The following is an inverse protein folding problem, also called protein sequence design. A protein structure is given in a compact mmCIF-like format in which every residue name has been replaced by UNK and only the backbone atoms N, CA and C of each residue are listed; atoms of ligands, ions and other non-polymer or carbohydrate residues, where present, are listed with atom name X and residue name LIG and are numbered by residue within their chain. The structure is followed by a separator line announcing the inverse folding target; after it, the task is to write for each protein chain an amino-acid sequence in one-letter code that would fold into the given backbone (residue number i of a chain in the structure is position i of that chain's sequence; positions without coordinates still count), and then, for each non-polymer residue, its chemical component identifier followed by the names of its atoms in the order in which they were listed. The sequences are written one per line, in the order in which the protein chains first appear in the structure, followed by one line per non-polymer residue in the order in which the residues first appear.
data_IF_960048289760
#
_entry.id   IF_960048289760
#
_cell.length_a   1.000
_cell.length_b   1.000
_cell.length_c   1.000
_cell.angle_alpha   90.00
_cell.angle_beta   90.00
_cell.angle_gamma   90.00
#
_symmetry.space_group_name_H-M   'P 1'
#
loop_
_entity.id
_entity.type
_entity.pdbx_description
1 polymer ?
#
# COMPACT_ATOMS: atom_id res chain seq x y z
N UNK A 1 -16.76 6.42 -9.79
CA UNK A 1 -15.40 6.52 -10.62
C UNK A 1 -14.71 5.05 -9.89
N UNK A 2 -14.03 4.27 -10.92
CA UNK A 2 -13.53 3.40 -11.14
C UNK A 2 -12.10 3.61 -10.97
N UNK A 3 -11.32 3.20 -9.95
CA UNK A 3 -9.77 3.19 -9.93
C UNK A 3 -9.29 1.80 -9.68
N UNK A 4 -8.22 1.50 -10.00
CA UNK A 4 -7.29 0.67 -9.84
C UNK A 4 -6.07 1.19 -9.47
N UNK A 5 -5.75 0.18 -8.11
CA UNK A 5 -4.77 -0.24 -7.99
C UNK A 5 -3.83 -0.94 -8.49
N UNK A 6 -2.36 -0.83 -9.15
CA UNK A 6 -1.35 -1.69 -10.04
C UNK A 6 -0.54 -2.23 -9.22
N UNK A 7 -0.64 -3.90 -8.67
CA UNK A 7 1.14 -3.95 -8.09
C UNK A 7 1.55 -5.20 -9.05
N UNK A 8 2.86 -5.66 -8.80
CA UNK A 8 3.56 -6.54 -9.98
C UNK A 8 4.90 -6.53 -8.45
N UNK A 9 4.78 -8.20 -8.23
CA UNK A 9 5.83 -8.38 -7.55
C UNK A 9 6.11 -10.12 -7.66
N UNK A 10 7.23 -10.51 -7.34
CA UNK A 10 7.95 -12.10 -7.50
C UNK A 10 8.32 -12.28 -6.57
N UNK A 11 9.05 -11.45 -5.65
CA UNK A 11 9.89 -12.03 -4.25
C UNK A 11 9.08 -12.08 -3.60
N UNK A 12 9.24 -12.72 -2.32
CA UNK A 12 8.70 -13.42 -1.69
C UNK A 12 9.08 -13.21 0.06
N UNK A 13 9.24 -11.83 0.01
CA UNK A 13 9.78 -11.16 1.19
C UNK A 13 8.55 -10.89 2.45
N UNK A 14 8.83 -11.40 3.57
CA UNK A 14 7.32 -11.21 4.46
C UNK A 14 7.56 -9.21 4.41
N UNK A 15 8.21 -8.56 4.54
CA UNK A 15 8.02 -7.24 5.07
C UNK A 15 7.04 -6.55 3.36
N UNK A 16 7.38 -7.07 2.00
CA UNK A 16 6.56 -6.24 0.68
C UNK A 16 5.49 -7.22 1.03
N UNK A 17 4.98 -8.46 1.04
CA UNK A 17 3.92 -9.23 1.49
C UNK A 17 2.99 -7.91 2.34
N UNK A 18 3.38 -7.59 4.01
CA UNK A 18 2.70 -6.97 4.40
C UNK A 18 2.12 -5.67 4.16
N UNK A 19 2.82 -4.85 3.21
CA UNK A 19 2.82 -3.44 2.63
C UNK A 19 1.48 -3.86 1.48
N UNK A 20 1.67 -4.84 0.81
CA UNK A 20 0.72 -5.49 -0.35
C UNK A 20 -0.35 -5.93 0.09
N UNK A 21 -0.51 -6.17 1.02
CA UNK A 21 -1.58 -6.75 1.94
C UNK A 21 -2.46 -5.55 2.77
N UNK A 22 -1.69 -4.69 3.34
CA UNK A 22 -2.05 -3.30 3.71
C UNK A 22 -2.65 -2.34 2.64
N UNK A 23 -2.24 -2.55 1.16
CA UNK A 23 -2.83 -1.95 0.27
C UNK A 23 -3.93 -2.69 -0.25
N UNK A 24 -4.23 -3.48 -0.55
CA UNK A 24 -5.34 -4.58 -0.57
C UNK A 24 -6.17 -4.16 0.13
N UNK A 25 -6.22 -3.75 1.44
CA UNK A 25 -7.56 -3.82 1.97
C UNK A 25 -7.66 -2.63 2.69
N UNK A 26 -7.02 -1.49 1.92
CA UNK A 26 -7.30 0.06 2.06
C UNK A 26 -8.40 0.47 0.55
N UNK A 27 -7.68 -0.59 -0.10
CA UNK A 27 -8.52 -0.63 -1.28
C UNK A 27 -10.20 -1.25 -1.37
N UNK A 28 -9.72 -2.54 -0.67
CA UNK A 28 -11.30 -3.22 -0.52
C UNK A 28 -12.23 -1.86 0.06
N UNK A 29 -11.65 -1.29 1.33
CA UNK A 29 -12.82 -0.42 2.54
C UNK A 29 -13.21 1.20 1.60
N UNK A 30 -11.91 1.00 0.47
CA UNK A 30 -12.31 2.48 -0.20
C UNK A 30 -13.56 2.46 -1.53
N UNK A 31 -13.66 0.87 -2.19
CA UNK A 31 -14.15 0.83 -3.39
C UNK A 31 -13.22 0.37 -4.87
N UNK A 32 -11.70 0.94 -4.52
CA UNK A 32 -10.53 0.70 -5.55
C UNK A 32 -10.52 -1.17 -5.36
N UNK A 33 -10.36 -0.97 -7.25
CA UNK A 33 -9.53 -2.51 -7.50
C UNK A 33 -8.75 -2.44 -7.00
N UNK A 34 -8.34 -3.71 -6.93
CA UNK A 34 -6.42 -4.14 -6.67
C UNK A 34 -6.21 -5.40 -7.19
N UNK A 35 -5.21 -5.12 -8.48
CA UNK A 35 -5.02 -5.76 -9.18
C UNK A 35 -3.37 -6.09 -8.76
N UNK A 36 -2.99 -7.38 -8.39
CA UNK A 36 -2.11 -7.82 -7.89
C UNK A 36 -1.47 -9.22 -9.11
N UNK A 37 0.19 -8.79 -9.28
CA UNK A 37 0.33 -9.91 -10.32
C UNK A 37 2.25 -10.46 -9.91
N UNK A 38 2.10 -11.22 -10.06
CA UNK A 38 3.44 -12.14 -9.49
C UNK A 38 4.51 -11.46 -10.61
N UNK A 39 3.81 -11.94 -11.90
CA UNK A 39 4.99 -11.34 -13.14
C UNK A 39 4.15 -10.85 -14.43
N UNK A 40 4.79 -9.60 -15.03
CA UNK A 40 3.61 -9.05 -16.42
C UNK A 40 4.07 -10.32 -17.51
N UNK A 41 3.13 -9.89 -18.22
CA UNK A 41 2.36 -10.81 -19.55
C UNK A 41 3.45 -10.43 -20.38
N UNK A 42 4.54 -9.18 -20.29
CA UNK A 42 5.14 -8.31 -21.70
C UNK A 42 6.31 -9.22 -21.37
N UNK A 43 7.21 -9.39 -22.27
CA UNK A 43 8.66 -9.70 -22.45
C UNK A 43 9.26 -8.15 -22.32
N UNK A 44 9.38 -7.80 -21.51
CA UNK A 44 10.38 -6.49 -21.16
C UNK A 44 10.77 -6.40 -19.44
N UNK A 45 11.78 -5.65 -19.24
CA UNK A 45 12.55 -5.66 -17.78
C UNK A 45 11.34 -5.32 -16.87
N UNK A 46 11.23 -5.24 -15.49
CA UNK A 46 10.44 -5.49 -14.36
C UNK A 46 9.96 -4.04 -14.53
N UNK A 47 10.97 -3.25 -14.48
CA UNK A 47 11.05 -1.51 -14.38
C UNK A 47 9.94 -0.69 -15.31
N UNK A 48 9.87 -1.76 -16.15
CA UNK A 48 9.24 -1.13 -17.68
C UNK A 48 7.42 -1.90 -17.53
N UNK A 49 7.34 -2.94 -16.83
CA UNK A 49 6.27 -3.88 -16.66
C UNK A 49 5.11 -2.79 -16.32
N UNK A 50 5.42 -2.18 -15.62
CA UNK A 50 4.26 -1.49 -15.10
C UNK A 50 3.40 0.03 -16.11
N UNK A 51 4.43 0.13 -17.01
CA UNK A 51 3.77 1.01 -18.14
C UNK A 51 3.04 -0.27 -19.32
N UNK A 52 3.15 -0.86 -19.45
CA UNK A 52 2.81 -1.61 -20.33
C UNK A 52 1.41 -2.60 -19.90
N UNK A 53 1.48 -2.50 -18.63
CA UNK A 53 0.17 -3.04 -17.91
C UNK A 53 -0.49 -2.53 -17.42
N UNK A 54 -0.13 -1.27 -17.35
CA UNK A 54 -1.31 0.14 -17.31
C UNK A 54 -2.06 0.02 -18.80
N UNK A 55 -0.99 0.16 -19.75
CA UNK A 55 -1.82 0.57 -20.92
C UNK A 55 -2.84 -0.70 -21.11
N UNK A 56 -2.40 -1.85 -20.71
CA UNK A 56 -3.58 -2.93 -21.11
C UNK A 56 -4.59 -2.87 -20.33
N UNK A 57 -4.94 -2.48 -19.19
CA UNK A 57 -5.67 -2.26 -18.55
C UNK A 57 -6.58 -1.01 -18.79
N UNK A 58 -6.08 -0.01 -19.37
CA UNK A 58 -6.97 0.90 -20.49
C UNK A 58 -7.94 0.09 -21.74
N UNK A 59 -6.91 -0.58 -22.05
CA UNK A 59 -7.55 -1.17 -23.54
C UNK A 59 -8.93 -1.99 -23.11
N UNK A 60 -8.14 -3.22 -22.20
CA UNK A 60 -9.17 -4.14 -21.78
C UNK A 60 -10.31 -3.60 -20.90
N UNK A 61 -10.01 -2.69 -19.89
CA UNK A 61 -11.59 -2.14 -19.16
C UNK A 61 -11.81 -0.93 -19.63
N UNK A 62 -12.31 -0.17 -20.42
CA UNK A 62 -12.13 1.33 -20.94
C UNK A 62 -13.33 2.16 -19.79
N UNK A 63 -13.80 1.23 -18.96
CA UNK A 63 -14.49 1.59 -18.10
C UNK A 63 -13.49 2.74 -16.59
N UNK A 64 -12.51 1.60 -16.73
CA UNK A 64 -11.30 2.00 -15.29
C UNK A 64 -10.90 3.38 -15.83
N UNK A 65 -10.62 4.80 -14.85
CA UNK A 65 -10.51 6.03 -14.88
C UNK A 65 -9.40 6.31 -14.48
N UNK A 66 -9.47 5.82 -13.55
CA UNK A 66 -7.75 6.26 -13.02
C UNK A 66 -6.77 4.51 -12.74
N UNK A 67 -5.71 4.73 -13.11
CA UNK A 67 -4.60 3.48 -12.52
C UNK A 67 -3.87 4.21 -11.43
N UNK A 68 -3.61 4.17 -10.55
CA UNK A 68 -2.67 4.02 -9.80
C UNK A 68 -1.61 2.95 -9.39
N UNK A 69 -0.29 2.92 -9.84
CA UNK A 69 0.89 2.46 -9.83
C UNK A 69 1.04 2.13 -8.50
N UNK A 70 1.92 1.42 -7.71
CA UNK A 70 2.33 1.56 -6.61
C UNK A 70 3.69 -0.05 -6.67
N UNK A 71 4.99 0.48 -6.52
CA UNK A 71 6.03 -0.02 -6.45
C UNK A 71 5.65 -0.78 -5.09
N UNK A 72 6.14 -2.48 -4.71
CA UNK A 72 6.23 -3.30 -3.44
C UNK A 72 5.96 -3.00 -2.41
N UNK A 73 7.44 -1.53 -2.23
CA UNK A 73 7.79 -1.39 -1.16
C UNK A 73 7.37 0.12 -1.35
N UNK A 74 5.86 0.64 -1.45
CA UNK A 74 5.17 1.73 -1.12
C UNK A 74 4.17 1.06 -0.70
N UNK A 75 3.12 1.58 0.05
CA UNK A 75 1.91 1.69 0.86
C UNK A 75 1.17 2.96 1.07
N UNK A 76 -0.34 2.69 1.18
CA UNK A 76 -0.58 3.72 1.58
C UNK A 76 -0.74 4.44 3.14
N UNK A 77 -0.84 5.20 3.69
CA UNK A 77 -1.25 5.20 4.55
C UNK A 77 -2.60 6.26 4.78
N UNK A 78 -3.58 5.69 5.64
CA UNK A 78 -5.35 6.33 6.09
C UNK A 78 -4.86 7.35 6.78
N UNK A 79 -5.31 8.63 6.70
CA UNK A 79 -5.28 9.68 7.35
C UNK A 79 -6.79 10.23 7.56
N UNK A 80 -7.13 10.91 8.30
CA UNK A 80 -8.71 11.55 8.30
C UNK A 80 -8.65 13.07 7.00
N UNK A 81 -9.35 12.78 5.98
CA UNK A 81 -9.60 13.32 4.90
C UNK A 81 -8.46 12.86 3.67
N UNK A 82 -7.61 12.59 3.92
CA UNK A 82 -6.78 12.31 2.42
C UNK A 82 -6.87 10.77 2.17
N UNK A 83 -7.89 10.98 1.56
CA UNK A 83 -7.92 9.61 0.79
C UNK A 83 -7.71 9.99 -0.79
N UNK A 84 -7.24 8.69 -1.21
CA UNK A 84 -7.14 8.41 -2.84
C UNK A 84 -8.49 9.09 -3.95
N UNK A 85 -9.82 8.82 -3.40
CA UNK A 85 -10.78 9.21 -4.09
C UNK A 85 -10.74 11.48 -3.76
N UNK A 86 -10.43 11.82 -2.54
CA UNK A 86 -10.19 13.01 -2.72
C UNK A 86 -9.29 14.04 -3.50
N UNK A 87 -7.68 13.22 -3.69
CA UNK A 87 -6.71 13.63 -4.53
C UNK A 87 -7.28 13.74 -5.79
N UNK A 88 -7.86 12.52 -6.56
CA UNK A 88 -8.52 12.54 -7.50
C UNK A 88 -9.40 13.82 -7.97
N UNK A 89 -10.26 13.53 -6.88
CA UNK A 89 -11.36 14.43 -6.87
C UNK A 89 -10.80 16.36 -7.70
N UNK A 90 -10.00 16.72 -6.73
CA UNK A 90 -9.38 17.95 -6.72
C UNK A 90 -8.60 18.54 -7.63
N UNK A 91 -8.39 16.92 -8.31
CA UNK A 91 -7.01 17.49 -9.32
C UNK A 91 -7.47 16.71 -10.92
N UNK A 92 -9.11 16.38 -11.35
CA UNK A 92 -9.55 15.97 -12.24
C UNK A 92 -9.16 16.59 -13.51
N UNK A 93 -8.97 18.03 -13.32
CA UNK A 93 -7.98 18.36 -14.84
C UNK A 93 -6.92 18.12 -15.47
N UNK A 94 -6.44 17.33 -14.29
CA UNK A 94 -4.66 16.41 -14.72
C UNK A 94 -4.82 14.98 -15.48
N UNK A 95 -4.29 14.63 -16.54
CA UNK A 95 -4.69 13.08 -17.20
C UNK A 95 -3.17 12.82 -16.48
N UNK A 96 -2.23 12.81 -15.87
CA UNK A 96 -1.10 12.45 -14.65
C UNK A 96 -0.88 12.83 -13.31
N UNK A 97 -0.69 12.55 -12.88
CA UNK A 97 -0.19 12.67 -11.18
C UNK A 97 1.36 12.23 -10.88
N UNK A 98 1.43 13.07 -10.78
CA UNK A 98 3.22 12.44 -10.13
C UNK A 98 3.72 13.03 -8.99
N UNK A 99 4.80 12.63 -8.29
CA UNK A 99 5.72 13.16 -7.08
C UNK A 99 7.08 13.59 -7.52
N UNK A 100 7.93 14.37 -7.57
CA UNK A 100 9.43 14.66 -7.32
C UNK A 100 10.05 13.10 -6.19
N UNK A 101 10.98 13.03 -6.57
CA UNK A 101 11.55 12.04 -6.20
C UNK A 101 12.22 12.62 -4.38
N UNK A 102 12.43 11.41 -3.77
CA UNK A 102 12.61 12.03 -1.94
C UNK A 102 13.93 12.41 -2.03
N UNK A 103 14.50 12.60 -1.08
CA UNK A 103 16.06 12.60 -0.64
C UNK A 103 16.54 11.14 -0.72
N UNK A 104 17.88 10.68 -0.71
CA UNK A 104 18.88 11.76 -1.23
C UNK A 104 18.76 12.01 -2.75
N UNK A 105 17.91 11.46 -3.48
CA UNK A 105 17.70 11.46 -4.45
C UNK A 105 16.38 12.71 -5.06
N UNK A 106 16.69 13.75 -4.86
CA UNK A 106 15.20 14.84 -4.80
C UNK A 106 16.39 15.66 -6.13
N UNK A 107 17.36 15.08 -6.40
CA UNK A 107 17.74 16.38 -7.62
C UNK A 107 16.98 15.79 -8.72
N UNK A 108 16.24 14.55 -8.74
CA UNK A 108 15.34 13.82 -9.79
C UNK A 108 14.81 14.25 -9.81
N UNK A 109 13.13 14.86 -10.80
CA UNK A 109 12.00 15.64 -11.18
C UNK A 109 11.19 14.74 -10.80
N UNK A 110 11.34 13.32 -10.31
CA UNK A 110 10.22 12.38 -10.50
C UNK A 110 10.73 11.08 -10.29
N UNK A 111 9.69 10.17 -9.13
CA UNK A 111 9.45 8.89 -8.98
C UNK A 111 8.76 8.42 -9.56
N UNK A 112 9.37 6.83 -10.26
CA UNK A 112 8.42 6.38 -11.06
C UNK A 112 7.77 5.00 -10.12
N UNK A 113 8.29 4.99 -8.75
CA UNK A 113 7.27 4.17 -7.63
C UNK A 113 6.16 4.16 -7.20
N UNK A 114 5.55 5.25 -7.50
CA UNK A 114 4.33 5.51 -7.30
C UNK A 114 3.71 6.98 -8.28
N UNK A 115 2.92 6.97 -8.83
CA UNK A 115 1.99 7.73 -10.02
C UNK A 115 0.49 7.18 -10.34
N UNK A 116 -0.23 8.30 -10.52
CA UNK A 116 -1.38 7.85 -11.26
C UNK A 116 -1.93 8.28 -12.67
N UNK A 117 -3.00 7.71 -13.44
CA UNK A 117 -2.53 7.56 -14.73
C UNK A 117 -4.34 7.78 -14.79
N UNK A 118 -4.89 9.04 -15.69
CA UNK A 118 -6.33 8.77 -16.18
C UNK A 118 -6.08 8.24 -17.23
N UNK A 119 -7.63 7.46 -17.51
CA UNK A 119 -8.00 6.76 -18.97
C UNK A 119 -8.83 8.29 -19.13
N UNK A 120 -8.02 9.00 -20.14
CA UNK A 120 -8.57 9.99 -21.01
C UNK A 120 -7.37 10.22 -22.21
N UNK A 121 -7.65 11.20 -22.58
CA UNK A 121 -6.61 11.24 -24.22
C UNK A 121 -5.32 11.45 -24.25
N UNK A 122 -5.09 12.17 -23.18
CA UNK A 122 -4.09 12.85 -22.91
C UNK A 122 -3.18 11.88 -21.75
N UNK A 123 -3.55 11.51 -21.39
CA UNK A 123 -3.14 9.82 -20.26
C UNK A 123 -2.82 8.67 -21.29
N UNK A 124 -3.66 8.51 -22.55
CA UNK A 124 -3.09 7.63 -23.48
C UNK A 124 -2.04 7.59 -24.00
N UNK A 125 -2.28 9.48 -24.75
CA UNK A 125 -1.08 9.58 -25.24
C UNK A 125 0.09 9.69 -24.46
N UNK A 126 0.37 9.83 -23.21
CA UNK A 126 1.27 9.60 -22.30
C UNK A 126 2.03 8.32 -22.43
N UNK A 127 1.14 7.31 -21.92
CA UNK A 127 1.80 5.92 -21.62
C UNK A 127 2.09 5.76 -23.40
N UNK A 128 1.15 6.24 -24.09
CA UNK A 128 2.09 5.40 -25.28
C UNK A 128 2.91 6.37 -25.82
N UNK A 129 3.36 7.74 -25.60
CA UNK A 129 4.95 7.83 -25.28
C UNK A 129 5.76 6.90 -25.09
N UNK A 130 5.68 7.10 -23.61
CA UNK A 130 6.55 6.64 -22.84
C UNK A 130 6.81 4.97 -23.24
N UNK A 131 5.94 4.28 -23.42
CA UNK A 131 6.07 2.77 -23.86
C UNK A 131 6.85 3.15 -25.10
N UNK A 132 6.81 4.09 -26.14
CA UNK A 132 7.39 4.47 -27.27
C UNK A 132 9.08 4.73 -27.17
N UNK A 133 9.29 5.09 -25.96
CA UNK A 133 10.81 5.30 -25.37
C UNK A 133 11.51 4.27 -25.12
N UNK A 134 11.15 2.73 -25.04
CA UNK A 134 11.73 1.24 -24.44
C UNK A 134 12.17 0.96 -25.64
N UNK A 135 13.58 0.67 -25.66
CA UNK A 135 14.43 0.12 -26.17
C UNK A 135 15.10 -1.30 -26.17
N UNK A 136 14.57 -2.20 -26.48
CA UNK A 136 14.70 -3.66 -26.09
C UNK A 136 16.04 -3.90 -26.50
N UNK A 137 16.89 -3.00 -27.64
CA UNK A 137 18.22 -3.57 -27.67
C UNK A 137 19.08 -3.46 -26.70
N UNK A 138 18.79 -2.26 -25.60
CA UNK A 138 19.76 -1.79 -24.82
C UNK A 138 19.46 -2.90 -23.10
N UNK A 139 18.50 -4.01 -23.82
CA UNK A 139 18.02 -4.83 -22.13
C UNK A 139 18.96 -6.41 -22.26
N UNK A 140 19.60 -6.79 -22.03
CA UNK A 140 19.83 -8.10 -21.94
C UNK A 140 19.27 -8.46 -20.24
N UNK A 141 18.77 -10.08 -21.06
CA UNK A 141 18.09 -11.21 -20.10
C UNK A 141 19.02 -12.34 -19.71
N UNK A 142 19.67 -12.38 -18.72
CA UNK A 142 20.90 -12.73 -18.75
C UNK A 142 21.23 -13.61 -16.70
N UNK A 143 21.31 -14.97 -16.89
CA UNK A 143 20.86 -15.37 -15.19
C UNK A 143 19.45 -14.53 -14.68
N UNK A 144 18.81 -15.40 -15.02
CA UNK A 144 17.29 -15.00 -14.94
C UNK A 144 16.99 -13.40 -14.53
N UNK A 145 17.86 -12.43 -14.90
CA UNK A 145 18.01 -11.02 -14.59
C UNK A 145 17.97 -10.33 -15.56
N UNK A 146 17.02 -9.24 -16.09
CA UNK A 146 17.32 -8.32 -16.48
C UNK A 146 18.96 -7.12 -16.40
N UNK A 147 19.42 -7.20 -17.36
CA UNK A 147 20.21 -5.96 -16.95
C UNK A 147 20.51 -5.09 -18.24
N UNK A 148 20.80 -4.04 -17.84
CA UNK A 148 21.61 -3.04 -18.98
C UNK A 148 22.70 -2.61 -18.67
N UNK A 149 23.62 -1.66 -19.61
CA UNK A 149 24.84 -1.29 -19.33
C UNK A 149 24.51 0.06 -19.24
N UNK A 150 23.68 0.87 -18.75
CA UNK A 150 22.89 2.12 -19.12
C UNK A 150 23.03 2.46 -16.96
N UNK A 151 22.84 4.02 -16.96
CA UNK A 151 22.96 4.61 -15.50
C UNK A 151 21.41 3.85 -15.07
N UNK A 152 21.84 3.42 -13.82
CA UNK A 152 20.53 3.82 -12.74
C UNK A 152 19.52 3.98 -12.94
N UNK A 153 18.10 4.14 -13.16
CA UNK A 153 17.20 4.68 -13.20
C UNK A 153 17.70 5.88 -14.47
N UNK A 154 18.41 5.92 -15.18
CA UNK A 154 18.40 6.90 -16.56
C UNK A 154 17.43 6.63 -17.97
N UNK A 155 18.22 7.23 -18.68
CA UNK A 155 17.15 7.12 -19.77
C UNK A 155 16.74 5.88 -20.41
N UNK A 156 17.47 4.44 -20.34
CA UNK A 156 16.61 3.17 -20.61
C UNK A 156 15.85 2.40 -19.59
N UNK A 157 15.79 3.41 -18.18
CA UNK A 157 14.62 2.95 -17.10
C UNK A 157 13.51 4.31 -17.50
N UNK A 158 12.13 3.36 -17.04
CA UNK A 158 10.77 4.18 -17.35
C UNK A 158 11.09 5.17 -16.38
N UNK A 159 11.65 5.86 -15.64
CA UNK A 159 11.72 6.96 -14.47
C UNK A 159 12.27 8.29 -15.73
N UNK A 160 13.82 7.27 -15.97
CA UNK A 160 14.61 8.46 -16.54
C UNK A 160 14.05 9.23 -17.76
N UNK A 161 13.77 7.42 -18.58
CA UNK A 161 12.72 8.09 -20.13
C UNK A 161 11.69 8.87 -19.97
N UNK A 162 11.04 9.16 -18.70
CA UNK A 162 9.40 9.99 -18.63
C UNK A 162 10.61 11.34 -18.32
N UNK A 163 11.35 11.09 -17.39
CA UNK A 163 12.00 13.27 -16.71
C UNK A 163 12.31 13.63 -18.53
N UNK A 164 12.96 12.97 -19.28
CA UNK A 164 13.78 13.39 -20.41
C UNK A 164 12.89 13.79 -21.39
N UNK A 165 12.02 13.08 -21.50
CA UNK A 165 11.13 12.72 -22.52
C UNK A 165 9.31 12.97 -22.96
N UNK A 166 9.06 13.10 -21.20
CA UNK A 166 8.23 13.72 -21.35
C UNK A 166 7.82 14.79 -20.25
N UNK A 167 8.23 14.95 -19.14
CA UNK A 167 7.93 15.60 -17.92
C UNK A 167 8.14 17.08 -18.12
N UNK A 168 9.24 17.26 -19.52
CA UNK A 168 9.86 18.66 -19.59
C UNK A 168 9.37 19.17 -21.32
N UNK A 169 8.25 18.57 -21.54
CA UNK A 169 7.49 18.05 -23.13
C UNK A 169 6.88 19.61 -23.07
N UNK A 170 6.70 20.51 -23.84
CA UNK A 170 5.69 21.84 -23.97
C UNK A 170 4.09 20.66 -24.34
N UNK A 171 4.13 19.89 -24.32
CA UNK A 171 2.88 19.59 -25.28
C UNK A 171 1.87 18.41 -23.97
N UNK A 172 2.95 17.80 -23.40
CA UNK A 172 2.37 17.05 -22.08
C UNK A 172 2.56 17.63 -20.59
N UNK A 173 3.75 18.87 -20.50
CA UNK A 173 3.49 19.19 -19.32
C UNK A 173 2.36 20.04 -18.75
N UNK A 174 1.46 20.54 -19.24
CA UNK A 174 0.32 21.13 -19.04
C UNK A 174 -0.90 20.10 -18.46
N UNK A 175 -1.04 19.00 -18.50
CA UNK A 175 -1.45 17.76 -18.14
C UNK A 175 -1.16 16.80 -17.02
N UNK A 176 0.20 17.20 -16.47
CA UNK A 176 0.57 16.10 -15.54
C UNK A 176 1.02 17.30 -14.34
N UNK A 177 0.41 17.11 -13.27
CA UNK A 177 0.30 17.33 -11.68
C UNK A 177 1.55 17.06 -11.34
N UNK A 178 2.79 17.70 -11.51
CA UNK A 178 4.21 17.10 -9.84
C UNK A 178 3.60 17.59 -8.61
N UNK A 179 3.70 16.67 -7.74
CA UNK A 179 3.03 17.13 -6.15
C UNK A 179 4.38 16.93 -5.88
N UNK A 180 4.77 17.68 -4.63
CA UNK A 180 6.06 17.22 -3.36
C UNK A 180 5.92 15.72 -2.95
N UNK A 181 7.26 14.91 -3.13
CA UNK A 181 7.83 13.76 -2.78
C UNK A 181 6.69 13.53 -1.27
N UNK A 182 6.57 14.44 -0.64
CA UNK A 182 6.21 13.84 0.58
C UNK A 182 4.35 13.23 0.16
N UNK A 183 3.73 13.91 -0.76
CA UNK A 183 2.26 13.19 -0.80
C UNK A 183 2.42 11.48 -1.49
N UNK A 184 3.22 11.46 -2.60
CA UNK A 184 3.30 10.18 -2.88
C UNK A 184 4.12 9.15 -3.11
N UNK A 185 5.57 9.92 -2.39
CA UNK A 185 6.79 9.62 -2.30
C UNK A 185 7.45 9.49 -0.64
N UNK A 186 6.99 9.21 -0.08
CA UNK A 186 7.50 9.37 1.31
C UNK A 186 8.03 8.64 1.21
N UNK A 187 9.63 8.65 2.33
CA UNK A 187 9.54 7.57 3.01
C UNK A 187 9.58 7.88 4.58
N UNK A 188 8.62 9.00 5.07
CA UNK A 188 8.64 8.90 6.48
C UNK A 188 6.64 8.75 6.74
N UNK A 189 6.35 8.12 7.45
CA UNK A 189 5.24 7.69 7.94
C UNK A 189 4.30 8.32 8.96
N UNK A 190 5.08 9.16 9.97
CA UNK A 190 4.94 10.04 10.53
C UNK A 190 4.35 11.38 9.96
N UNK A 191 4.44 11.94 8.28
CA UNK A 191 3.98 13.04 7.70
C UNK A 191 2.73 12.96 7.75
N UNK A 192 1.99 13.87 7.80
CA UNK A 192 0.38 14.54 7.98
C UNK A 192 0.52 14.29 6.38
N UNK A 193 1.53 14.66 5.59
CA UNK A 193 0.48 15.06 4.15
C UNK A 193 0.72 13.90 3.39
N UNK A 194 1.42 12.84 3.84
CA UNK A 194 1.66 11.66 3.14
C UNK A 194 0.08 10.75 3.04
N UNK A 195 -0.09 10.54 1.23
CA UNK A 195 -1.03 9.66 1.14
C UNK A 195 -0.14 8.43 0.71
N UNK A 196 0.63 7.93 0.30
CA UNK A 196 1.73 6.90 0.55
C UNK A 196 3.30 7.02 0.86
N UNK A 197 3.39 6.25 1.30
CA UNK A 197 5.03 5.97 1.74
C UNK A 197 5.70 5.33 0.83
N UNK A 198 6.65 5.34 0.70
CA UNK A 198 7.75 4.67 -0.20
C UNK A 198 8.81 4.65 0.23
N UNK A 199 9.08 2.96 1.00
CA UNK A 199 10.77 2.49 1.23
C UNK A 199 11.57 2.56 0.40
N UNK A 200 11.73 3.26 -0.75
CA UNK A 200 13.16 3.11 -1.64
C UNK A 200 14.22 2.53 -1.45
N UNK A 201 15.14 1.80 -1.98
CA UNK A 201 16.81 1.71 -1.85
C UNK A 201 17.37 1.62 -0.16
N UNK A 202 18.11 2.20 0.71
CA UNK A 202 18.06 2.39 1.76
C UNK A 202 17.38 2.13 2.82
N UNK A 203 15.69 2.85 2.34
CA UNK A 203 14.74 2.98 3.48
C UNK A 203 14.38 1.72 4.19
N UNK A 204 13.98 1.01 3.01
CA UNK A 204 13.34 -1.01 3.41
C UNK A 204 14.22 -1.38 4.31
N UNK A 205 15.83 -0.94 3.95
CA UNK A 205 17.09 -1.94 4.35
C UNK A 205 16.79 -1.32 6.36
N UNK A 206 16.57 -0.14 6.37
CA UNK A 206 16.62 0.75 7.76
C UNK A 206 15.49 0.08 8.52
N UNK A 207 16.14 -0.78 9.61
CA UNK A 207 15.21 -1.18 10.43
C UNK A 207 14.29 -0.53 11.38
N UNK A 208 14.90 0.40 11.89
CA UNK A 208 13.69 1.71 12.80
C UNK A 208 13.27 2.33 12.09
N UNK A 209 13.09 2.45 10.24
CA UNK A 209 12.43 3.46 9.46
C UNK A 209 10.98 2.07 8.88
N UNK A 210 11.65 0.99 8.68
CA UNK A 210 10.34 0.09 8.98
C UNK A 210 9.87 -0.29 9.94
N UNK A 211 10.10 -0.44 11.05
CA UNK A 211 10.13 -0.84 12.20
C UNK A 211 8.56 0.16 12.36
N UNK A 212 8.84 1.54 12.16
CA UNK A 212 7.74 2.53 12.60
C UNK A 212 6.85 2.42 11.39
N UNK A 213 7.08 2.36 10.38
CA UNK A 213 6.28 2.27 9.26
C UNK A 213 4.87 0.66 9.98
N UNK A 214 5.33 -0.20 10.23
CA UNK A 214 5.26 -1.73 10.36
C UNK A 214 3.91 -1.33 11.41
N UNK A 215 4.27 -0.32 12.49
CA UNK A 215 3.49 0.04 13.92
C UNK A 215 2.38 1.10 13.52
N UNK A 216 2.91 1.76 12.36
CA UNK A 216 1.73 3.05 11.96
C UNK A 216 0.77 1.59 11.51
N UNK A 217 0.70 1.01 10.50
CA UNK A 217 -0.28 0.72 9.45
C UNK A 217 -0.65 -0.62 10.29
N UNK A 218 -0.06 -1.32 11.31
CA UNK A 218 -1.04 -2.18 12.02
C UNK A 218 -1.65 -1.21 13.67
N UNK A 219 -1.15 -0.19 13.84
CA UNK A 219 -2.36 0.75 14.66
C UNK A 219 -3.62 1.03 14.09
N UNK A 220 -3.72 1.18 12.95
CA UNK A 220 -4.74 1.23 12.17
C UNK A 220 -5.69 0.00 12.27
N UNK A 221 -5.01 -1.01 12.13
CA UNK A 221 -5.84 -2.53 12.25
C UNK A 221 -6.71 -3.12 14.07
N UNK A 222 -5.66 -2.28 14.64
CA UNK A 222 -5.88 -2.75 16.11
C UNK A 222 -7.26 -1.74 16.93
N UNK A 223 -7.33 -0.49 16.77
CA UNK A 223 -8.31 0.45 17.20
C UNK A 223 -9.67 0.24 17.47
N UNK A 224 -10.46 -0.93 16.11
CA UNK A 224 -11.52 -1.57 16.70
C UNK A 224 -11.40 -2.62 17.12
N UNK A 225 -10.67 -3.80 16.77
CA UNK A 225 -10.36 -4.93 18.00
C UNK A 225 -10.75 -4.67 19.33
N UNK A 226 -9.48 -3.48 19.82
CA UNK A 226 -9.47 -3.19 21.35
C UNK A 226 -10.68 -2.84 21.98
N UNK A 227 -11.32 -1.62 21.22
CA UNK A 227 -12.51 -1.31 21.66
C UNK A 227 -13.93 -2.06 21.78
N UNK A 228 -14.06 -2.58 21.22
CA UNK A 228 -14.69 -3.82 21.02
C UNK A 228 -14.65 -5.22 21.98
N UNK A 229 -13.41 -5.54 21.98
CA UNK A 229 -13.18 -6.46 22.87
C UNK A 229 -13.38 -5.61 24.54
N UNK A 230 -12.72 -4.42 24.47
CA UNK A 230 -13.07 -3.94 26.40
C UNK A 230 -13.97 -3.10 27.06
N UNK A 231 -14.93 -3.61 25.73
CA UNK A 231 -16.47 -3.16 26.18
C UNK A 231 -17.22 -4.39 26.76
N UNK A 232 -16.46 -5.56 26.12
CA UNK A 232 -17.40 -6.83 25.88
C UNK A 232 -16.72 -7.59 26.98
N UNK A 233 -15.44 -7.76 27.19
CA UNK A 233 -15.05 -8.66 28.35
C UNK A 233 -15.46 -8.24 30.04
N UNK A 234 -15.15 -6.68 30.20
CA UNK A 234 -16.27 -6.31 31.80
C UNK A 234 -17.62 -6.33 31.46
N UNK A 235 -18.45 -6.13 30.81
CA UNK A 235 -19.77 -6.88 31.07
C UNK A 235 -19.92 -8.60 30.95
N UNK A 236 -19.04 -9.51 30.30
CA UNK A 236 -18.90 -10.83 30.40
C UNK A 236 -18.64 -11.25 31.78
N UNK A 237 -17.68 -10.54 32.46
CA UNK A 237 -16.99 -10.59 34.07
C UNK A 237 -18.49 -10.35 34.81
N UNK A 238 -19.11 -9.09 34.72
CA UNK A 238 -20.11 -8.34 35.53
C UNK A 238 -20.88 -9.45 35.27
N UNK A 239 -21.62 -10.27 33.92
CA UNK A 239 -22.95 -10.96 33.99
C UNK A 239 -22.25 -12.48 34.40
N UNK A 240 -21.11 -12.96 34.58
CA UNK A 240 -20.71 -14.26 35.27
C UNK A 240 -20.75 -13.82 37.05
N UNK A 241 -20.27 -12.61 37.18
CA UNK A 241 -19.86 -12.05 39.02
C UNK A 241 -21.86 -12.16 39.18
N UNK A 242 -22.51 -11.92 38.32
CA UNK A 242 -24.34 -11.65 38.94
C UNK A 242 -24.95 -13.52 38.83
N UNK A 243 -24.60 -13.97 37.99
CA UNK A 243 -25.13 -15.40 37.63
C UNK A 243 -24.60 -16.19 38.89
N UNK A 244 -23.53 -16.42 39.16
CA UNK A 244 -22.79 -16.88 40.25
C UNK A 244 -23.35 -16.46 41.61
N UNK A 245 -23.69 -15.07 41.65
CA UNK A 245 -24.01 -14.06 42.85
C UNK A 245 -25.52 -15.02 43.16
N UNK A 246 -26.40 -15.11 41.80
CA UNK A 246 -27.74 -15.52 41.78
C UNK A 246 -27.43 -17.36 42.30
N UNK A 247 -26.81 -17.65 41.25
CA UNK A 247 -26.30 -19.26 41.99
C UNK A 247 -26.74 -19.72 43.62
N UNK A 248 -25.13 -18.65 44.21
CA UNK A 248 -25.21 -18.69 45.42
C UNK A 248 -26.05 -18.63 46.58
N UNK A 249 -27.51 -17.23 46.27
CA UNK A 249 -28.56 -17.47 46.64
C UNK A 249 -29.48 -18.82 46.94
N UNK A 250 -29.25 -19.47 45.60
CA UNK A 250 -29.90 -20.68 45.74
C UNK A 250 -28.99 -22.28 46.14
N UNK A 251 -27.82 -21.94 46.99
CA UNK A 251 -27.13 -23.12 47.48
C UNK A 251 -26.94 -23.57 48.47
N UNK A 252 -27.41 -24.90 48.95
CA UNK A 252 -26.78 -24.85 50.51
C UNK A 252 -25.77 -25.18 50.47
N UNK A 253 -24.98 -24.86 51.77
CA UNK A 253 -23.34 -24.43 52.65
C UNK A 253 -22.34 -25.53 51.75
N UNK A 254 -23.13 -26.49 51.56
CA UNK A 254 -22.26 -27.85 51.64
C UNK A 254 -21.36 -28.47 49.73
N UNK A 255 -21.59 -27.26 48.92
CA UNK A 255 -21.88 -27.05 48.20
C UNK A 255 -20.61 -25.81 47.44
N UNK A 256 -20.26 -25.48 48.49
CA UNK A 256 -19.52 -23.59 48.75
C UNK A 256 -17.91 -24.27 47.66
N UNK A 257 -17.05 -25.39 49.10
CA UNK A 257 -15.73 -26.02 48.85
C UNK A 257 -15.47 -26.36 47.06
N UNK A 258 -16.60 -27.32 46.13
CA UNK A 258 -16.12 -27.41 44.91
C UNK A 258 -16.37 -26.23 44.69
N UNK A 259 -17.25 -25.52 44.06
CA UNK A 259 -17.33 -24.21 43.17
C UNK A 259 -15.77 -23.43 43.37
N UNK A 260 -15.20 -23.30 44.67
CA UNK A 260 -14.18 -21.91 44.52
C UNK A 260 -12.89 -23.04 43.56
N UNK A 261 -12.70 -24.57 44.19
CA UNK A 261 -12.08 -24.85 43.57
C UNK A 261 -11.47 -24.93 41.78
N UNK A 262 -13.07 -25.42 41.43
CA UNK A 262 -13.60 -25.22 39.74
C UNK A 262 -13.43 -23.83 39.38
N UNK A 263 -13.89 -22.80 40.03
CA UNK A 263 -13.25 -21.20 39.71
C UNK A 263 -11.90 -21.07 39.54
N UNK A 264 -10.93 -21.46 40.21
CA UNK A 264 -9.66 -20.97 40.16
C UNK A 264 -8.49 -22.13 39.48
N UNK A 265 -9.47 -22.91 38.68
CA UNK A 265 -9.13 -23.95 38.24
C UNK A 265 -9.10 -23.28 36.49
N UNK A 266 -10.02 -23.00 36.54
CA UNK A 266 -10.72 -22.42 35.58
C UNK A 266 -10.00 -20.62 34.83
N UNK A 267 -9.40 -20.34 35.77
CA UNK A 267 -8.60 -19.14 35.61
C UNK A 267 -7.48 -19.03 35.49
N UNK A 268 -6.55 -20.47 35.65
CA UNK A 268 -5.50 -20.75 35.60
C UNK A 268 -5.58 -20.78 33.81
N UNK A 269 -6.73 -21.96 33.83
CA UNK A 269 -6.66 -22.64 32.40
C UNK A 269 -6.48 -21.28 31.46
N UNK A 270 -7.68 -20.40 31.63
CA UNK A 270 -7.30 -19.32 30.68
C UNK A 270 -6.33 -18.41 30.95
N UNK A 271 -5.30 -18.07 31.88
CA UNK A 271 -4.47 -17.46 31.62
C UNK A 271 -2.71 -18.67 31.19
N UNK A 272 -3.18 -19.89 31.34
CA UNK A 272 -2.00 -21.00 30.38
C UNK A 272 -2.26 -20.70 28.85
N UNK A 273 -3.56 -20.67 28.52
CA UNK A 273 -3.90 -21.09 27.55
C UNK A 273 -4.03 -19.72 26.39
N UNK A 274 -3.27 -18.58 27.55
CA UNK A 274 -3.45 -16.93 26.54
C UNK A 274 -1.80 -16.47 26.71
N UNK A 275 -0.88 -17.28 27.37
CA UNK A 275 0.67 -16.61 27.52
C UNK A 275 1.05 -17.93 27.26
N UNK A 276 0.93 -18.62 26.49
CA UNK A 276 1.92 -19.92 25.74
C UNK A 276 1.94 -19.99 23.75
#
# INVERSE_FOLDING_TARGET
MRIVLLQIEDRKTYILHQFMNHNKEICNENEIEYIFMETTTFNVPPYWAKIFEIKKIFNEKPDVLYVMWLDSDAFFITRQNKSLQHLLKTNESYSMIISNDMPPWNHVDFNAGSFIVKNDRYGNEIIDKWISLYNPENWKYADSKWTTDSVWAGNEYEQGSFVTHILNDDYYKPHILQLSYEVLNCPNCDNDNTLTVHLAGHYKEDVDIVSKCIRTITRVEGFDYFHSFNIKLPFMLILLNILAFLQFKKMKYSNLITWIIMGNCFILWVTVSYYG
#
